data_IF_515785902278
#
_entry.id   IF_515785902278
#
_cell.length_a   1.000
_cell.length_b   1.000
_cell.length_c   1.000
_cell.angle_alpha   90.00
_cell.angle_beta   90.00
_cell.angle_gamma   90.00
#
_symmetry.space_group_name_H-M   'P 1'
#
loop_
_entity.id
_entity.type
_entity.pdbx_description
1 polymer ?
#
# COMPACT_ATOMS: atom_id res chain seq x y z
N UNK A 1 7.98 -16.32 0.44
CA UNK A 1 8.83 -15.81 1.59
C UNK A 1 7.76 -14.03 1.69
N UNK A 2 7.32 -14.33 2.77
CA UNK A 2 6.57 -12.67 3.38
C UNK A 2 7.31 -12.23 3.12
N UNK A 3 6.55 -10.53 2.29
CA UNK A 3 7.77 -9.39 2.76
C UNK A 3 6.92 -8.25 3.38
N UNK A 4 7.54 -7.17 3.56
CA UNK A 4 7.11 -6.21 4.24
C UNK A 4 7.44 -4.54 2.91
N UNK A 5 6.29 -4.29 2.81
CA UNK A 5 6.63 -2.95 1.86
C UNK A 5 6.06 -1.69 2.77
N UNK A 6 6.56 -0.76 2.54
CA UNK A 6 6.94 0.39 3.44
C UNK A 6 6.81 1.80 2.48
N UNK A 7 5.70 2.09 2.20
CA UNK A 7 5.02 3.30 1.57
C UNK A 7 5.57 4.94 2.61
N UNK A 8 6.26 5.59 2.70
CA UNK A 8 6.46 6.88 3.00
C UNK A 8 7.35 8.01 2.12
N UNK A 9 6.72 9.11 1.94
CA UNK A 9 7.16 10.29 1.08
C UNK A 9 6.98 11.17 1.49
N UNK A 10 7.60 12.48 1.12
CA UNK A 10 6.85 14.46 1.74
C UNK A 10 5.53 14.42 0.39
N UNK A 11 5.31 13.58 -0.28
CA UNK A 11 4.50 13.85 -1.62
C UNK A 11 3.18 12.77 -1.19
N UNK A 12 3.37 11.49 0.13
CA UNK A 12 2.39 10.85 0.63
C UNK A 12 1.61 11.81 1.26
N UNK A 13 0.33 12.27 1.34
CA UNK A 13 -0.11 12.72 2.34
C UNK A 13 -1.35 11.90 2.48
N UNK A 14 -2.24 12.31 3.74
CA UNK A 14 -3.92 11.51 4.05
C UNK A 14 -4.36 11.56 3.21
N UNK A 15 -4.90 13.02 2.44
CA UNK A 15 -5.63 13.39 1.05
C UNK A 15 -5.28 12.36 -0.17
N UNK A 16 -4.41 12.48 -0.27
CA UNK A 16 -3.41 11.61 -1.69
C UNK A 16 -3.83 10.41 -1.31
N UNK A 17 -3.65 9.93 -0.45
CA UNK A 17 -3.40 8.34 0.19
C UNK A 17 -5.20 8.15 -0.10
N UNK A 18 -6.36 8.88 0.81
CA UNK A 18 -7.92 8.53 0.07
C UNK A 18 -7.93 9.07 -1.10
N UNK A 19 -7.13 9.65 -1.80
CA UNK A 19 -7.73 9.82 -3.54
C UNK A 19 -7.30 8.52 -4.27
N UNK A 20 -5.62 7.94 -3.83
CA UNK A 20 -5.37 6.89 -4.32
C UNK A 20 -6.39 5.48 -4.18
N UNK A 21 -6.89 5.54 -2.90
CA UNK A 21 -8.28 4.62 -2.82
C UNK A 21 -9.12 4.51 -3.46
N UNK A 22 -9.36 5.77 -3.49
CA UNK A 22 -11.29 6.11 -4.24
C UNK A 22 -10.71 6.09 -5.89
N UNK A 23 -9.45 5.38 -6.21
CA UNK A 23 -9.49 5.41 -7.75
C UNK A 23 -9.33 3.90 -7.44
N UNK A 24 -8.56 3.20 -7.12
CA UNK A 24 -8.26 1.93 -6.80
C UNK A 24 -9.30 0.98 -6.98
N UNK A 25 -10.69 1.73 -5.93
CA UNK A 25 -11.81 1.45 -5.45
C UNK A 25 -12.95 1.60 -6.24
N UNK A 26 -12.89 2.33 -6.91
CA UNK A 26 -13.72 2.88 -8.36
C UNK A 26 -15.16 3.69 -7.30
N UNK A 27 -14.58 4.38 -5.90
CA UNK A 27 -15.09 5.66 -5.48
C UNK A 27 -15.16 5.21 -3.52
N UNK A 28 -14.96 4.13 -3.03
CA UNK A 28 -14.94 3.79 -1.71
C UNK A 28 -13.31 4.62 -0.96
N UNK A 29 -14.11 5.56 0.31
CA UNK A 29 -13.15 6.18 1.12
C UNK A 29 -12.24 5.71 1.54
N UNK A 30 -12.71 4.17 1.60
CA UNK A 30 -11.15 3.55 2.76
C UNK A 30 -11.35 2.18 2.08
N UNK A 31 -10.10 1.56 1.70
CA UNK A 31 -10.05 0.22 1.88
C UNK A 31 -10.50 -0.26 3.11
N UNK A 32 -11.59 -1.82 3.38
CA UNK A 32 -12.16 -1.90 4.62
C UNK A 32 -11.58 -3.69 4.96
N UNK A 33 -11.63 -4.08 3.73
CA UNK A 33 -11.11 -6.10 3.95
C UNK A 33 -10.22 -5.69 2.84
N UNK A 34 -9.10 -6.79 3.00
CA UNK A 34 -7.93 -7.64 1.81
C UNK A 34 -8.93 -7.78 0.33
N UNK A 35 -10.18 -8.15 0.32
CA UNK A 35 -10.96 -7.91 -0.96
C UNK A 35 -11.27 -6.98 -1.65
N UNK A 36 -10.67 -5.77 -1.40
CA UNK A 36 -10.74 -4.70 -1.83
C UNK A 36 -9.36 -4.11 -2.35
N UNK A 37 -8.49 -4.99 -2.30
CA UNK A 37 -7.28 -5.03 -3.51
C UNK A 37 -7.52 -5.59 -4.62
N UNK A 38 -6.72 -5.34 -5.70
CA UNK A 38 -7.42 -5.93 -7.44
C UNK A 38 -6.31 -6.78 -7.30
N UNK A 39 -5.69 -7.24 -6.57
CA UNK A 39 -4.64 -8.37 -6.31
C UNK A 39 -4.98 -9.25 -5.50
N UNK A 40 -4.42 -10.46 -5.19
CA UNK A 40 -4.40 -11.81 -4.27
C UNK A 40 -3.17 -11.35 -3.16
N UNK A 41 -2.67 -11.52 -2.29
CA UNK A 41 -1.65 -11.80 -1.23
C UNK A 41 -1.35 -10.95 -0.48
N UNK A 42 -2.42 -9.94 -0.58
CA UNK A 42 -2.16 -8.97 0.62
C UNK A 42 -2.12 -9.72 1.93
N UNK A 43 -1.53 -9.75 3.02
CA UNK A 43 -1.89 -10.23 4.13
C UNK A 43 -2.45 -9.38 5.34
N UNK A 44 -1.83 -8.47 5.38
CA UNK A 44 -2.00 -7.26 6.34
C UNK A 44 -1.78 -5.44 5.22
N UNK A 45 -2.61 -4.71 5.71
CA UNK A 45 -2.33 -3.37 5.48
C UNK A 45 -2.74 -2.50 6.67
N UNK A 46 -1.90 -1.36 6.80
CA UNK A 46 -1.86 -0.39 7.71
C UNK A 46 -1.56 0.98 7.27
N UNK A 47 -1.96 1.86 7.14
CA UNK A 47 -2.06 3.25 6.87
C UNK A 47 -2.42 4.37 7.91
N UNK A 48 -1.42 5.45 8.13
CA UNK A 48 -2.04 6.46 9.18
C UNK A 48 -0.59 7.81 9.44
N UNK A 49 -0.98 8.61 10.29
CA UNK A 49 -0.13 9.61 10.39
C UNK A 49 1.04 8.79 11.45
N UNK A 50 2.22 9.66 11.10
CA UNK A 50 3.18 9.45 12.13
C UNK A 50 4.12 10.66 12.32
N UNK A 51 5.35 10.58 12.77
CA UNK A 51 6.37 11.83 13.11
C UNK A 51 6.42 12.56 11.90
N UNK A 52 6.81 11.28 10.80
CA UNK A 52 7.57 11.55 9.52
C UNK A 52 6.45 11.74 8.38
N UNK A 53 4.92 12.57 9.00
CA UNK A 53 4.17 12.02 7.57
C UNK A 53 3.15 10.61 7.74
N UNK A 54 2.29 10.87 6.78
CA UNK A 54 1.56 9.44 6.72
C UNK A 54 2.50 8.01 5.80
N UNK A 55 1.86 7.81 6.47
CA UNK A 55 2.68 6.19 5.96
C UNK A 55 1.90 4.88 6.12
N UNK A 56 2.06 3.93 4.71
CA UNK A 56 1.40 3.00 4.28
C UNK A 56 2.69 1.67 4.52
N UNK A 57 2.52 0.92 5.14
CA UNK A 57 2.77 -0.70 5.52
C UNK A 57 1.06 -1.79 5.11
N UNK A 58 2.35 -2.52 4.22
CA UNK A 58 2.00 -3.47 4.14
C UNK A 58 2.48 -4.83 4.18
N UNK A 59 2.01 -6.10 4.72
CA UNK A 59 2.47 -7.42 4.72
C UNK A 59 2.07 -8.22 2.84
N UNK A 60 2.83 -8.68 2.48
CA UNK A 60 2.80 -9.58 1.30
C UNK A 60 3.05 -10.75 1.51
N UNK A 61 2.08 -11.84 0.69
CA UNK A 61 3.14 -13.10 0.77
C UNK A 61 4.07 -13.30 -0.06
N UNK A 62 4.38 -12.38 -0.90
CA UNK A 62 6.03 -12.67 -1.51
C UNK A 62 5.81 -11.43 -2.23
N UNK A 63 7.47 -10.97 -3.03
CA UNK A 63 7.53 -9.83 -3.76
C UNK A 63 6.84 -9.97 -5.45
N UNK A 64 6.50 -11.15 -5.82
CA UNK A 64 5.05 -10.99 -6.68
C UNK A 64 4.33 -10.57 -6.95
N UNK A 65 3.50 -11.08 -5.28
CA UNK A 65 2.20 -10.53 -5.33
C UNK A 65 2.22 -9.12 -4.90
N UNK A 66 3.40 -8.74 -4.59
CA UNK A 66 3.51 -6.68 -4.32
C UNK A 66 3.26 -6.42 -5.84
N UNK A 67 4.55 -7.07 -6.91
CA UNK A 67 4.80 -6.62 -8.39
C UNK A 67 3.61 -6.02 -8.75
N UNK A 68 2.85 -7.18 -8.56
CA UNK A 68 1.34 -7.67 -9.32
C UNK A 68 0.44 -6.42 -8.69
N UNK A 69 0.38 -5.82 -7.57
CA UNK A 69 -0.32 -5.13 -7.03
C UNK A 69 0.41 -3.61 -7.51
N UNK A 70 1.74 -3.27 -7.38
CA UNK A 70 2.34 -2.23 -7.82
C UNK A 70 2.18 -1.96 -9.43
N UNK A 71 1.96 -3.01 -10.64
CA UNK A 71 1.01 -2.44 -11.76
C UNK A 71 -0.43 -2.20 -12.15
N UNK A 72 -0.74 -2.07 -10.58
CA UNK A 72 -2.03 -1.23 -10.97
C UNK A 72 -2.00 -0.38 -9.98
N UNK A 73 -1.24 -0.21 -8.68
CA UNK A 73 -0.74 0.53 -8.15
C UNK A 73 -0.28 2.12 -8.51
N UNK A 74 0.71 1.74 -9.22
CA UNK A 74 1.89 3.12 -9.83
C UNK A 74 1.22 3.85 -10.61
N UNK A 75 0.42 3.58 -11.26
CA UNK A 75 -0.41 4.75 -12.39
C UNK A 75 -1.58 5.44 -11.83
N UNK A 76 -1.98 5.11 -10.62
CA UNK A 76 -2.72 5.82 -9.59
C UNK A 76 -1.92 6.69 -8.92
N UNK A 77 -0.91 6.37 -7.93
CA UNK A 77 0.19 7.34 -7.55
C UNK A 77 0.27 8.28 -8.06
N UNK A 78 0.96 8.06 -9.83
CA UNK A 78 1.61 8.96 -10.93
C UNK A 78 0.27 9.94 -10.83
N UNK A 79 -0.54 9.48 -10.73
CA UNK A 79 -1.57 10.83 -11.20
C UNK A 79 -1.76 11.36 -9.90
N UNK A 80 -1.72 10.95 -8.67
CA UNK A 80 -2.54 11.66 -7.74
C UNK A 80 -1.30 12.63 -6.98
N UNK A 81 0.02 12.74 -7.70
CA UNK A 81 1.17 13.48 -7.31
C UNK A 81 2.23 12.70 -6.49
N UNK A 82 1.79 11.56 -5.89
CA UNK A 82 2.54 10.87 -5.01
C UNK A 82 4.07 9.90 -5.83
N UNK A 83 5.13 10.46 -5.03
CA UNK A 83 6.17 10.36 -5.58
C UNK A 83 6.63 9.37 -4.81
N UNK A 84 8.21 8.83 -4.76
CA UNK A 84 9.10 7.82 -4.33
C UNK A 84 8.54 5.84 -4.78
N UNK A 85 9.76 5.62 -4.12
CA UNK A 85 9.45 3.96 -4.32
C UNK A 85 9.38 3.59 -2.93
N UNK A 86 8.86 2.01 -2.46
CA UNK A 86 8.24 1.82 -1.64
C UNK A 86 9.63 0.67 -0.95
N UNK A 87 10.04 1.12 0.33
CA UNK A 87 11.21 -0.03 1.21
C UNK A 87 10.66 -1.45 1.32
N UNK A 88 11.13 -2.20 0.71
CA UNK A 88 10.73 -3.37 0.21
C UNK A 88 11.86 -4.78 1.51
N UNK A 89 11.51 -5.17 2.04
CA UNK A 89 12.40 -6.60 2.84
C UNK A 89 11.63 -7.76 3.26
N UNK A 90 12.56 -8.76 3.08
CA UNK A 90 11.81 -10.15 4.12
C UNK A 90 11.39 -9.56 4.93
N UNK A 91 9.88 -10.31 5.47
CA UNK A 91 9.81 -10.17 6.73
C UNK A 91 10.57 -11.68 7.47
N UNK A 92 11.32 -11.17 8.54
CA UNK A 92 11.68 -11.98 9.09
C UNK A 92 11.12 -13.13 9.92
N UNK A 93 10.03 -12.26 10.43
CA UNK A 93 9.13 -12.72 11.66
C UNK A 93 7.79 -12.24 11.12
N UNK A 94 6.85 -13.14 11.16
CA UNK A 94 5.44 -12.40 10.67
C UNK A 94 4.46 -14.09 11.27
N UNK A 95 3.84 -13.12 12.55
CA UNK A 95 2.45 -13.74 13.23
C UNK A 95 1.34 -13.10 12.74
N UNK A 96 -0.14 -13.77 12.35
CA UNK A 96 -1.36 -13.51 11.65
C UNK A 96 -2.13 -14.01 13.14
N UNK A 97 -3.37 -14.39 13.05
CA UNK A 97 -4.70 -15.19 13.80
C UNK A 97 -4.70 -15.92 12.84
#
# INVERSE_FOLDING_TARGET
MPIVAVFQSPSLTKERYEESVRQLTGGKSRMASPADWPVEGLLVHAAGEGDKGFRVVDVWTSEDAFRRFGEKLMPVLKAVGVEGEPDIYPAHTFVSE
#
